data_IF_534302404983
#
_entry.id   IF_534302404983
#
_cell.length_a   1.000
_cell.length_b   1.000
_cell.length_c   1.000
_cell.angle_alpha   90.00
_cell.angle_beta   90.00
_cell.angle_gamma   90.00
#
_symmetry.space_group_name_H-M   'P 1'
#
loop_
_entity.id
_entity.type
_entity.pdbx_description
1 polymer ?
#
# COMPACT_ATOMS: atom_id res chain seq x y z
N UNK A 1 -43.55 -20.42 14.39
CA UNK A 1 -42.64 -19.27 13.55
C UNK A 1 -41.23 -19.14 13.92
N UNK A 2 -40.39 -20.16 14.23
CA UNK A 2 -38.46 -20.10 14.62
C UNK A 2 -37.87 -20.89 13.56
N UNK A 3 -37.82 -20.02 12.24
CA UNK A 3 -36.92 -20.57 11.36
C UNK A 3 -35.89 -19.46 10.52
N UNK A 4 -35.46 -18.07 11.31
CA UNK A 4 -35.33 -17.36 10.56
C UNK A 4 -33.63 -16.81 11.18
N UNK A 5 -33.31 -17.34 12.51
CA UNK A 5 -32.40 -17.10 13.12
C UNK A 5 -31.09 -18.36 12.08
N UNK A 6 -31.21 -19.60 11.81
CA UNK A 6 -30.17 -20.21 10.95
C UNK A 6 -29.52 -19.77 9.71
N UNK A 7 -30.88 -19.13 9.03
CA UNK A 7 -30.14 -18.81 7.63
C UNK A 7 -29.19 -17.73 7.03
N UNK A 8 -29.20 -16.39 8.30
CA UNK A 8 -28.45 -15.42 8.11
C UNK A 8 -26.75 -16.00 7.89
N UNK A 9 -26.27 -16.76 8.82
CA UNK A 9 -25.01 -16.92 9.25
C UNK A 9 -24.60 -18.15 7.72
N UNK A 10 -25.32 -18.80 6.93
CA UNK A 10 -25.40 -19.08 6.00
C UNK A 10 -24.99 -18.51 4.65
N UNK A 11 -26.03 -17.25 4.40
CA UNK A 11 -26.62 -16.53 3.48
C UNK A 11 -24.78 -15.97 3.60
N UNK A 12 -24.33 -15.07 4.36
CA UNK A 12 -23.31 -13.82 5.00
C UNK A 12 -21.72 -14.76 4.38
N UNK A 13 -21.94 -16.16 4.87
CA UNK A 13 -20.58 -17.20 4.28
C UNK A 13 -20.42 -17.62 2.58
N UNK A 14 -21.84 -17.72 1.94
CA UNK A 14 -22.01 -17.61 0.42
C UNK A 14 -21.24 -16.32 -0.30
N UNK A 15 -22.18 -15.39 0.56
CA UNK A 15 -21.48 -14.02 -0.06
C UNK A 15 -20.50 -13.58 0.20
N UNK A 16 -19.57 -14.06 0.83
CA UNK A 16 -18.34 -14.09 1.80
C UNK A 16 -17.05 -14.94 0.15
N UNK A 17 -17.85 -16.42 0.05
CA UNK A 17 -17.01 -17.02 -0.83
C UNK A 17 -17.18 -16.68 -1.96
N UNK A 18 -18.27 -16.23 -2.37
CA UNK A 18 -18.92 -15.42 -3.73
C UNK A 18 -17.21 -14.12 -4.05
N UNK A 19 -17.69 -13.44 -2.82
CA UNK A 19 -16.36 -12.36 -3.22
C UNK A 19 -14.83 -12.83 -3.31
N UNK A 20 -14.38 -13.46 -2.49
CA UNK A 20 -13.46 -14.20 -2.66
C UNK A 20 -12.97 -15.03 -3.77
N UNK A 21 -13.88 -15.27 -4.49
CA UNK A 21 -13.95 -16.26 -5.76
C UNK A 21 -13.66 -15.17 -6.57
N UNK A 22 -14.02 -14.18 -6.73
CA UNK A 22 -14.43 -12.99 -7.60
C UNK A 22 -12.97 -12.25 -7.37
N UNK A 23 -12.50 -12.46 -6.35
CA UNK A 23 -10.52 -11.90 -6.31
C UNK A 23 -9.68 -12.68 -6.94
N UNK A 24 -10.18 -14.12 -6.80
CA UNK A 24 -9.11 -15.29 -6.64
C UNK A 24 -8.27 -14.73 -8.41
N UNK A 25 -9.20 -14.27 -9.20
CA UNK A 25 -8.39 -14.22 -10.59
C UNK A 25 -7.49 -13.07 -10.83
N UNK A 26 -7.35 -11.82 -10.21
CA UNK A 26 -6.65 -10.85 -9.76
C UNK A 26 -5.91 -10.63 -8.44
N UNK A 27 -5.66 -11.87 -8.03
CA UNK A 27 -5.17 -11.38 -6.41
C UNK A 27 -3.38 -11.03 -6.84
N UNK A 28 -2.61 -11.70 -7.85
CA UNK A 28 -1.78 -11.53 -8.01
C UNK A 28 -1.39 -10.04 -8.28
N UNK A 29 -2.32 -9.36 -9.12
CA UNK A 29 -2.50 -8.12 -9.35
C UNK A 29 -2.27 -6.74 -8.03
N UNK A 30 -3.57 -7.56 -7.33
CA UNK A 30 -3.59 -6.42 -6.34
C UNK A 30 -2.45 -6.77 -5.33
N UNK A 31 -1.77 -7.37 -4.77
CA UNK A 31 -0.32 -8.18 -4.37
C UNK A 31 0.29 -7.36 -4.86
N UNK A 32 1.18 -7.11 -6.07
CA UNK A 32 1.39 -6.38 -7.32
C UNK A 32 1.22 -4.98 -6.59
N UNK A 33 -0.06 -4.32 -6.40
CA UNK A 33 -0.51 -3.13 -6.30
C UNK A 33 -0.09 -2.48 -4.77
N UNK A 34 0.20 -3.59 -3.49
CA UNK A 34 -0.08 -3.04 -2.54
C UNK A 34 1.71 -3.59 -2.47
N UNK A 35 2.72 -4.04 -3.02
CA UNK A 35 4.12 -4.26 -3.28
C UNK A 35 4.49 -2.81 -3.17
N UNK A 36 4.06 -1.93 -4.19
CA UNK A 36 4.03 -0.66 -5.23
C UNK A 36 3.64 0.15 -4.20
N UNK A 37 2.60 -0.16 -3.18
CA UNK A 37 2.10 1.11 -2.14
C UNK A 37 2.98 1.21 -0.73
N UNK A 38 3.64 -0.35 -0.67
CA UNK A 38 4.35 -0.17 0.54
C UNK A 38 5.54 0.34 0.01
N UNK A 39 6.28 0.07 -1.14
CA UNK A 39 7.39 0.68 -1.03
C UNK A 39 7.40 2.37 -1.30
N UNK A 40 6.12 2.62 -2.16
CA UNK A 40 5.76 4.44 -1.69
C UNK A 40 5.74 4.56 -0.76
N UNK A 41 5.35 4.05 0.32
CA UNK A 41 4.96 4.48 1.63
C UNK A 41 6.20 4.75 2.41
N UNK A 42 7.62 3.85 1.87
CA UNK A 42 8.49 3.50 2.62
C UNK A 42 9.52 4.83 1.98
N UNK A 43 9.42 5.40 0.54
CA UNK A 43 10.08 6.26 -0.21
C UNK A 43 9.77 7.37 0.73
N UNK A 44 8.33 7.81 1.21
CA UNK A 44 7.90 8.96 1.80
C UNK A 44 8.33 9.01 3.14
N UNK A 45 8.83 7.71 3.63
CA UNK A 45 8.85 7.81 5.38
C UNK A 45 7.68 7.22 6.14
N UNK A 46 6.99 7.28 5.88
CA UNK A 46 5.55 7.10 6.23
C UNK A 46 5.31 5.43 6.92
N UNK A 47 6.19 4.47 6.49
CA UNK A 47 6.57 3.46 6.80
C UNK A 47 8.14 3.31 7.50
N UNK A 48 8.25 2.03 8.44
CA UNK A 48 9.65 1.48 8.68
C UNK A 48 9.32 0.04 7.74
N UNK A 49 10.59 -0.16 7.46
CA UNK A 49 11.19 -1.48 6.61
C UNK A 49 10.24 -2.49 7.19
N UNK A 50 10.01 -2.47 8.71
CA UNK A 50 9.44 -3.91 9.23
C UNK A 50 7.89 -3.46 8.92
N UNK A 51 7.05 -2.68 8.41
CA UNK A 51 5.69 -2.27 8.58
C UNK A 51 5.03 -1.12 7.94
N UNK A 52 3.69 -1.96 7.14
CA UNK A 52 3.50 -3.18 7.33
C UNK A 52 4.48 -4.23 5.65
N UNK A 53 3.92 -5.79 6.27
CA UNK A 53 4.35 -6.31 4.98
C UNK A 53 3.37 -5.85 3.71
N UNK A 54 3.62 -6.10 2.34
CA UNK A 54 2.74 -6.30 1.57
C UNK A 54 1.42 -7.12 1.96
N UNK A 55 1.58 -8.33 2.73
CA UNK A 55 0.80 -9.34 2.73
C UNK A 55 -0.45 -8.75 3.55
N UNK A 56 0.27 -8.34 4.99
CA UNK A 56 -0.55 -7.62 5.37
C UNK A 56 -1.39 -6.37 5.28
N UNK A 57 -0.78 -5.42 4.36
CA UNK A 57 -1.60 -4.16 3.40
C UNK A 57 -2.56 -5.10 2.94
N UNK A 58 -2.28 -6.09 2.40
CA UNK A 58 -3.29 -6.62 1.27
C UNK A 58 -4.70 -7.27 1.66
N UNK A 59 -4.57 -7.87 3.11
CA UNK A 59 -5.47 -8.24 3.99
C UNK A 59 -6.04 -7.11 4.93
N UNK A 60 -5.35 -6.65 4.87
CA UNK A 60 -6.25 -5.33 5.47
C UNK A 60 -7.72 -4.32 4.79
N UNK A 61 -6.87 -4.42 3.73
CA UNK A 61 -7.69 -3.46 2.57
C UNK A 61 -8.69 -4.82 1.83
N UNK A 62 -8.50 -6.11 1.69
CA UNK A 62 -9.42 -7.04 1.41
C UNK A 62 -10.49 -7.06 2.74
N UNK A 63 -10.58 -6.92 4.02
CA UNK A 63 -11.37 -6.83 5.01
C UNK A 63 -11.71 -5.34 4.58
N UNK A 64 -11.52 -4.53 4.40
CA UNK A 64 -12.14 -3.09 4.31
C UNK A 64 -12.79 -3.30 2.89
N UNK A 65 -12.49 -3.86 1.89
CA UNK A 65 -13.19 -3.85 0.17
C UNK A 65 -14.61 -4.61 1.18
N UNK A 66 -14.22 -5.70 1.62
CA UNK A 66 -15.21 -6.39 2.05
C UNK A 66 -16.61 -5.76 2.63
N UNK A 67 -16.22 -4.79 3.81
CA UNK A 67 -16.85 -4.19 4.17
C UNK A 67 -17.98 -3.00 3.36
N UNK A 68 -17.27 -3.01 2.77
CA UNK A 68 -17.55 -1.51 1.43
C UNK A 68 -18.45 -1.94 -0.02
N UNK A 69 -18.48 -3.32 -0.29
CA UNK A 69 -18.99 -4.44 -1.04
C UNK A 69 -20.65 -3.65 -1.60
N UNK A 70 -21.20 -3.55 -0.29
CA UNK A 70 -22.49 -3.42 -0.26
C UNK A 70 -23.02 -1.63 -1.41
N UNK A 71 -22.12 -1.41 -1.61
CA UNK A 71 -21.80 0.12 -1.79
C UNK A 71 -21.57 0.15 -3.77
N UNK A 72 -21.27 -1.46 -4.40
CA UNK A 72 -21.10 -1.55 -5.70
C UNK A 72 -21.70 -2.45 -5.82
N UNK A 73 -22.56 -1.73 -6.91
CA UNK A 73 -23.85 -3.19 -7.94
C UNK A 73 -23.06 -4.06 -8.53
N UNK A 74 -23.24 -4.97 -8.33
CA UNK A 74 -23.08 -6.62 -8.57
C UNK A 74 -22.15 -6.65 -10.08
N UNK A 75 -22.67 -5.49 -10.73
CA UNK A 75 -22.28 -5.13 -11.89
C UNK A 75 -20.51 -4.68 -12.29
N UNK A 76 -20.41 -4.32 -10.69
CA UNK A 76 -19.00 -3.61 -10.86
C UNK A 76 -17.81 -4.30 -10.16
N UNK A 77 -16.88 -4.61 -10.86
CA UNK A 77 -15.53 -4.83 -10.59
C UNK A 77 -14.76 -4.98 -9.31
N UNK A 78 -15.00 -6.09 -8.51
CA UNK A 78 -14.50 -6.15 -6.87
C UNK A 78 -13.16 -6.03 -7.13
N UNK A 79 -12.47 -6.41 -8.37
CA UNK A 79 -11.26 -5.42 -8.59
C UNK A 79 -11.12 -4.26 -8.37
N UNK A 80 -12.11 -3.27 -8.75
CA UNK A 80 -11.71 -1.91 -8.22
C UNK A 80 -11.69 -1.42 -7.30
N UNK A 81 -12.73 -2.02 -6.52
CA UNK A 81 -12.91 -2.23 -4.80
C UNK A 81 -11.40 -2.32 -3.84
N UNK A 82 -11.01 -3.42 -4.39
CA UNK A 82 -9.78 -3.98 -4.12
C UNK A 82 -8.95 -3.25 -4.08
N UNK A 83 -8.22 -2.46 -5.49
CA UNK A 83 -7.05 -1.54 -5.17
C UNK A 83 -7.20 -0.35 -4.17
N UNK A 84 -8.71 0.54 -4.58
CA UNK A 84 -9.22 1.60 -4.12
C UNK A 84 -8.77 1.27 -2.77
N UNK A 85 -9.43 0.19 -1.96
CA UNK A 85 -8.83 -0.02 -0.41
C UNK A 85 -7.55 -0.20 -0.23
N UNK A 86 -7.04 -0.97 -1.07
CA UNK A 86 -5.41 -0.81 -1.12
C UNK A 86 -4.48 1.11 -0.68
N UNK A 87 -4.62 1.64 -1.74
CA UNK A 87 -4.42 2.89 -1.71
C UNK A 87 -5.05 3.86 -0.25
N UNK A 88 -5.93 3.64 0.45
CA UNK A 88 -6.42 3.99 1.58
C UNK A 88 -5.91 3.91 2.36
N UNK A 89 -5.92 2.29 2.57
CA UNK A 89 -4.97 1.89 3.50
C UNK A 89 -3.73 1.89 4.11
N UNK A 90 -3.14 2.13 2.80
CA UNK A 90 -1.61 2.43 2.68
C UNK A 90 -1.32 3.67 3.14
N UNK A 91 -2.51 4.99 2.82
CA UNK A 91 -2.46 6.26 3.19
C UNK A 91 -2.65 6.40 4.71
N UNK A 92 -3.78 6.25 5.03
CA UNK A 92 -3.98 5.40 6.81
C UNK A 92 -3.20 5.06 7.46
N UNK A 93 -2.94 3.87 7.30
CA UNK A 93 -1.78 3.90 8.26
C UNK A 93 -0.50 4.77 8.24
N UNK A 94 -0.12 5.00 7.16
CA UNK A 94 1.46 5.71 6.48
C UNK A 94 0.97 6.91 7.78
N UNK A 95 0.02 8.04 7.16
CA UNK A 95 -0.54 8.80 8.17
C UNK A 95 -0.49 8.59 9.86
N UNK A 96 -1.34 7.62 10.70
CA UNK A 96 -1.13 7.37 11.71
C UNK A 96 -0.13 7.00 12.16
N UNK A 97 0.95 6.52 11.37
CA UNK A 97 2.31 6.12 11.84
C UNK A 97 3.13 7.23 11.84
N UNK A 98 3.23 7.86 11.03
CA UNK A 98 3.86 9.39 10.84
C UNK A 98 3.39 10.56 12.34
N UNK A 99 2.37 10.28 12.05
CA UNK A 99 2.03 10.94 13.56
C UNK A 99 2.35 10.58 14.99
N UNK A 100 2.43 9.48 14.91
CA UNK A 100 2.82 8.41 16.28
C UNK A 100 4.57 9.05 16.47
N UNK A 101 5.16 8.63 15.47
CA UNK A 101 6.38 9.02 15.59
C UNK A 101 6.87 10.68 16.04
N UNK A 102 5.91 11.23 15.41
CA UNK A 102 5.90 12.70 15.55
C UNK A 102 5.85 13.15 17.04
N UNK A 103 4.91 12.28 17.60
CA UNK A 103 4.65 12.70 19.04
C UNK A 103 5.63 11.87 19.63
N UNK A 104 6.24 10.85 19.58
CA UNK A 104 7.43 10.09 20.30
C UNK A 104 8.76 11.29 19.95
N UNK A 105 8.67 11.27 19.11
CA UNK A 105 10.59 12.47 19.41
C UNK A 105 10.00 13.91 19.89
N UNK A 106 8.45 14.16 19.75
CA UNK A 106 8.24 15.58 20.74
C UNK A 106 8.15 14.90 22.23
N UNK A 107 8.27 13.82 22.42
CA UNK A 107 8.16 13.22 24.36
C UNK A 107 9.43 13.05 24.60
N UNK A 108 10.80 12.21 23.41
CA UNK A 108 12.11 12.29 23.42
C UNK A 108 12.66 13.42 24.43
N UNK A 109 13.27 13.74 25.54
CA UNK A 109 13.93 14.61 25.82
C UNK A 109 15.12 15.02 24.52
N UNK A 110 15.32 16.13 24.52
CA UNK A 110 16.21 16.87 23.39
C UNK A 110 17.48 15.74 23.76
N UNK A 111 18.42 15.81 22.77
CA UNK A 111 19.62 14.45 22.88
C UNK A 111 20.03 14.85 24.36
N UNK A 112 19.95 13.79 25.36
CA UNK A 112 21.39 13.67 25.96
C UNK A 112 22.33 13.35 25.02
N UNK A 113 23.52 14.72 25.21
CA UNK A 113 24.93 14.18 24.43
C UNK A 113 25.38 12.47 25.44
N UNK A 114 25.28 12.08 24.48
CA UNK A 114 26.28 9.98 25.19
C UNK A 114 27.05 10.77 25.33
N UNK A 115 26.92 9.71 26.79
CA UNK A 115 28.32 10.38 28.09
C UNK A 115 29.47 10.11 27.41
N UNK A 116 30.80 10.86 27.36
CA UNK A 116 31.93 10.18 26.44
C UNK A 116 32.35 8.90 27.09
N UNK A 117 32.48 8.46 28.09
CA UNK A 117 32.51 7.24 28.68
C UNK A 117 31.91 5.80 27.71
N UNK A 118 31.09 6.46 26.96
CA UNK A 118 30.31 4.77 26.40
C UNK A 118 30.71 5.38 24.93
N UNK A 119 31.31 5.95 24.36
CA UNK A 119 32.61 6.15 23.48
C UNK A 119 33.09 4.94 22.74
N UNK A 120 33.72 4.64 24.01
CA UNK A 120 35.00 3.77 23.81
C UNK A 120 34.93 2.37 23.91
N UNK A 121 33.96 1.78 24.37
CA UNK A 121 33.87 0.76 24.31
C UNK A 121 32.82 -0.26 23.31
N UNK A 122 32.24 0.80 22.39
CA UNK A 122 31.23 -0.12 21.28
C UNK A 122 32.03 -1.02 19.96
N UNK A 123 33.05 -0.35 19.56
CA UNK A 123 33.64 -1.34 18.48
C UNK A 123 34.24 -2.60 18.70
N UNK A 124 34.75 -2.60 19.71
CA UNK A 124 34.68 -4.25 20.28
C UNK A 124 33.73 -5.12 20.47
N UNK A 125 32.29 -4.80 20.97
CA UNK A 125 30.93 -5.38 21.14
C UNK A 125 30.58 -5.31 19.62
N UNK A 126 30.08 -4.44 19.07
CA UNK A 126 29.95 -4.79 17.51
C UNK A 126 30.45 -5.58 16.79
N UNK A 127 32.20 -5.75 16.43
CA UNK A 127 33.05 -6.47 16.11
C UNK A 127 32.47 -8.30 16.42
N UNK A 128 32.51 -8.72 17.83
CA UNK A 128 32.38 -9.84 18.72
C UNK A 128 30.62 -10.34 18.43
N UNK A 129 29.33 -8.98 18.29
CA UNK A 129 28.43 -9.58 17.70
C UNK A 129 28.29 -10.10 16.30
N UNK A 130 28.65 -9.53 15.55
CA UNK A 130 28.75 -9.73 13.98
C UNK A 130 29.59 -10.70 13.64
N UNK A 131 30.27 -11.26 14.66
CA UNK A 131 31.27 -12.69 14.85
C UNK A 131 30.58 -13.79 15.55
N UNK A 132 29.38 -13.88 16.04
CA UNK A 132 28.52 -14.62 16.95
C UNK A 132 27.37 -14.63 16.11
N UNK A 133 26.94 -13.41 15.43
CA UNK A 133 25.15 -13.61 14.28
C UNK A 133 25.32 -13.36 12.94
N UNK A 134 26.84 -14.03 12.55
CA UNK A 134 26.46 -13.77 11.00
C UNK A 134 25.39 -13.49 10.71
N UNK A 135 25.17 -11.99 9.83
CA UNK A 135 23.84 -12.21 8.99
C UNK A 135 23.68 -13.04 8.16
N UNK A 136 22.65 -13.66 8.54
CA UNK A 136 22.45 -14.45 7.07
C UNK A 136 21.63 -14.43 6.11
N UNK A 137 22.45 -13.21 5.51
CA UNK A 137 21.76 -12.85 4.45
C UNK A 137 21.30 -13.68 3.01
N UNK A 138 21.59 -15.02 3.34
CA UNK A 138 21.43 -16.54 2.47
C UNK A 138 19.73 -16.78 2.72
N UNK A 139 19.11 -16.53 4.12
CA UNK A 139 17.89 -17.24 4.36
C UNK A 139 17.00 -16.26 3.36
N UNK A 140 16.97 -15.26 2.90
CA UNK A 140 15.76 -14.36 2.18
C UNK A 140 16.38 -14.60 0.60
N UNK A 141 17.03 -15.44 0.21
CA UNK A 141 17.45 -15.51 -1.09
C UNK A 141 16.80 -16.41 -1.89
N UNK A 142 15.77 -16.96 -1.43
CA UNK A 142 14.32 -18.07 -1.65
C UNK A 142 13.43 -17.26 -2.21
N UNK A 143 13.18 -16.80 -3.12
CA UNK A 143 12.22 -15.85 -4.30
C UNK A 143 12.43 -14.48 -4.32
N UNK A 144 13.53 -14.17 -4.51
CA UNK A 144 13.69 -12.71 -5.18
C UNK A 144 13.23 -12.81 -7.09
N UNK A 145 11.44 -12.65 -6.71
CA UNK A 145 11.07 -11.62 -7.74
C UNK A 145 11.95 -11.02 -8.42
N UNK A 146 12.53 -11.36 -9.89
CA UNK A 146 13.54 -10.84 -10.72
C UNK A 146 13.00 -8.92 -10.54
N UNK A 147 13.92 -8.28 -9.72
CA UNK A 147 13.35 -6.93 -9.66
C UNK A 147 13.13 -6.73 -11.59
N UNK A 148 12.21 -5.78 -11.19
CA UNK A 148 11.89 -5.32 -12.73
C UNK A 148 12.36 -3.89 -12.57
N UNK A 149 13.56 -3.89 -13.36
CA UNK A 149 14.69 -2.77 -13.25
C UNK A 149 14.09 -1.80 -13.85
N UNK A 150 13.06 -1.51 -15.45
CA UNK A 150 12.22 -0.77 -15.90
C UNK A 150 10.95 0.34 -14.90
N UNK A 151 11.13 -0.26 -14.07
CA UNK A 151 9.57 0.54 -12.97
C UNK A 151 10.22 1.42 -12.25
N UNK A 152 11.57 1.11 -11.48
CA UNK A 152 12.09 1.90 -10.53
C UNK A 152 11.50 3.94 -11.03
N UNK A 153 11.95 4.27 -11.79
CA UNK A 153 12.22 5.25 -12.46
C UNK A 153 10.12 6.20 -12.80
N UNK A 154 9.83 4.93 -13.04
CA UNK A 154 8.33 5.40 -13.14
C UNK A 154 7.96 5.19 -12.11
N UNK A 155 7.91 4.39 -11.23
CA UNK A 155 7.48 5.00 -9.80
C UNK A 155 8.16 6.11 -8.84
N UNK A 156 8.57 6.68 -8.79
CA UNK A 156 9.52 7.66 -8.71
C UNK A 156 8.67 9.23 -9.54
N UNK A 157 8.51 8.45 -10.46
CA UNK A 157 7.75 10.10 -10.96
C UNK A 157 6.19 9.84 -10.43
N UNK A 158 6.00 9.06 -10.65
CA UNK A 158 4.48 8.83 -10.30
C UNK A 158 4.21 9.25 -8.51
N UNK A 159 5.05 9.03 -7.87
CA UNK A 159 5.19 9.28 -6.81
C UNK A 159 5.19 10.57 -6.47
N UNK A 160 5.27 11.78 -7.45
CA UNK A 160 5.50 13.07 -7.11
C UNK A 160 4.15 13.55 -7.58
N UNK A 161 3.18 13.14 -8.05
CA UNK A 161 1.42 13.30 -7.95
C UNK A 161 0.94 13.42 -6.72
N UNK A 162 0.09 14.34 -6.58
CA UNK A 162 -0.73 14.31 -5.45
C UNK A 162 -1.12 12.86 -5.06
N UNK A 163 -1.78 12.65 -3.76
CA UNK A 163 -2.24 11.34 -3.84
C UNK A 163 -3.36 10.76 -4.54
N UNK A 164 -4.67 11.58 -4.76
CA UNK A 164 -5.66 11.41 -5.45
C UNK A 164 -5.10 11.11 -7.12
N UNK A 165 -4.81 12.25 -7.44
CA UNK A 165 -4.21 12.09 -9.26
C UNK A 165 -3.48 10.39 -9.37
N UNK A 166 -2.81 10.18 -8.66
CA UNK A 166 -1.39 8.98 -8.14
C UNK A 166 -2.48 7.72 -8.61
N UNK A 167 -3.23 7.96 -7.33
CA UNK A 167 -4.31 6.14 -7.43
C UNK A 167 -5.23 6.42 -8.21
N UNK A 168 -5.74 7.27 -8.72
CA UNK A 168 -6.39 7.17 -9.85
C UNK A 168 -5.71 7.14 -11.28
N UNK A 169 -4.26 7.62 -11.40
CA UNK A 169 -3.42 6.56 -12.69
C UNK A 169 -3.28 5.76 -12.88
N UNK A 170 -2.89 5.11 -11.39
CA UNK A 170 -2.16 3.64 -11.51
C UNK A 170 -3.20 2.77 -11.72
N UNK A 171 -4.85 3.08 -10.77
CA UNK A 171 -5.73 2.28 -11.44
C UNK A 171 -5.75 2.11 -12.42
N UNK A 172 -5.99 3.12 -13.41
CA UNK A 172 -6.48 3.34 -14.76
C UNK A 172 -5.49 2.51 -15.65
N UNK A 173 -4.09 3.31 -15.51
CA UNK A 173 -3.02 3.12 -16.44
C UNK A 173 -2.31 1.85 -16.75
N UNK A 174 -2.23 1.62 -15.32
CA UNK A 174 -1.36 0.27 -14.71
C UNK A 174 -2.36 -1.15 -14.47
N UNK A 175 -3.87 -1.00 -13.99
CA UNK A 175 -4.57 -2.33 -13.55
C UNK A 175 -5.64 -1.98 -14.49
N UNK A 176 -5.75 -1.37 -15.66
CA UNK A 176 -7.11 -1.66 -16.51
C UNK A 176 -8.34 -0.82 -16.02
N UNK A 177 -8.49 -0.07 -15.10
CA UNK A 177 -9.68 -0.37 -14.40
C UNK A 177 -10.54 0.94 -15.23
N UNK A 178 -11.64 0.12 -15.45
CA UNK A 178 -12.35 1.54 -16.13
C UNK A 178 -12.90 2.76 -15.21
N UNK A 179 -12.82 3.82 -15.66
CA UNK A 179 -13.14 5.16 -15.55
C UNK A 179 -14.28 4.95 -14.42
N UNK A 180 -15.12 4.62 -14.84
CA UNK A 180 -16.36 4.58 -14.33
C UNK A 180 -16.22 3.60 -12.82
N UNK A 181 -15.91 2.74 -12.92
CA UNK A 181 -15.66 1.75 -11.70
C UNK A 181 -14.90 2.14 -11.01
N UNK A 182 -13.71 2.98 -11.15
CA UNK A 182 -12.91 3.84 -10.46
C UNK A 182 -13.64 5.18 -9.91
N UNK A 183 -14.36 6.40 -10.30
CA UNK A 183 -15.25 7.13 -9.87
C UNK A 183 -16.23 6.09 -8.55
N UNK A 184 -16.70 5.00 -8.76
CA UNK A 184 -17.58 4.49 -8.04
C UNK A 184 -16.59 3.85 -6.43
N UNK A 185 -15.79 3.27 -7.05
CA UNK A 185 -14.81 2.40 -5.99
C UNK A 185 -14.23 3.64 -5.22
N UNK A 186 -14.04 5.27 -5.47
CA UNK A 186 -13.68 6.17 -4.63
C UNK A 186 -14.42 6.58 -4.50
N UNK A 187 -15.62 6.41 -4.84
CA UNK A 187 -17.14 7.62 -3.72
C UNK A 187 -16.71 9.06 -5.22
N UNK A 188 -16.21 9.43 -6.12
CA UNK A 188 -16.29 10.85 -6.83
C UNK A 188 -17.33 11.02 -8.02
N UNK A 189 -17.65 11.95 -8.06
CA UNK A 189 -18.02 12.45 -9.37
C UNK A 189 -17.28 11.63 -10.65
N UNK A 190 -19.07 11.24 -11.65
CA UNK A 190 -17.89 10.36 -12.73
C UNK A 190 -17.15 10.98 -13.44
N UNK A 191 -17.30 11.99 -13.91
CA UNK A 191 -16.65 13.40 -14.61
C UNK A 191 -14.94 13.28 -14.04
N UNK A 192 -14.91 13.21 -12.81
CA UNK A 192 -13.84 13.53 -11.86
C UNK A 192 -12.27 12.61 -12.32
N UNK A 193 -12.36 11.18 -12.20
CA UNK A 193 -11.40 10.36 -12.38
C UNK A 193 -10.79 10.49 -14.22
N UNK A 194 -11.17 11.19 -15.18
CA UNK A 194 -10.63 11.70 -16.08
C UNK A 194 -10.33 12.52 -16.34
N UNK A 195 -10.64 13.74 -15.56
CA UNK A 195 -9.79 15.17 -14.96
C UNK A 195 -8.33 14.91 -14.42
N UNK A 196 -8.89 14.17 -13.15
CA UNK A 196 -7.51 13.06 -12.48
C UNK A 196 -6.43 12.92 -14.07
N UNK A 197 -6.60 11.84 -13.89
CA UNK A 197 -6.12 11.35 -15.08
C UNK A 197 -4.66 12.05 -16.20
N UNK A 198 -5.93 13.22 -16.62
CA UNK A 198 -5.48 14.42 -17.89
C UNK A 198 -4.44 15.25 -16.78
N UNK A 199 -4.42 15.86 -15.63
CA UNK A 199 -4.15 16.01 -14.96
C UNK A 199 -2.66 15.48 -14.68
N UNK A 200 -2.77 14.33 -13.83
CA UNK A 200 -1.41 13.84 -13.76
C UNK A 200 -0.72 13.56 -15.00
N UNK A 201 -1.36 13.07 -16.00
CA UNK A 201 -0.10 13.09 -17.39
C UNK A 201 0.08 14.39 -17.81
N UNK A 202 -0.18 15.62 -17.30
CA UNK A 202 0.53 16.51 -17.93
C UNK A 202 1.54 16.82 -16.55
N UNK A 203 1.55 17.02 -15.42
CA UNK A 203 2.53 16.62 -14.86
C UNK A 203 3.84 16.29 -15.34
N UNK A 204 3.52 14.57 -15.38
CA UNK A 204 4.17 13.61 -15.61
C UNK A 204 5.17 14.06 -16.95
N UNK A 205 4.28 14.85 -17.72
CA UNK A 205 5.50 15.37 -19.35
C UNK A 205 6.22 16.66 -18.67
N UNK A 206 5.76 17.08 -17.76
CA UNK A 206 6.75 18.44 -17.54
C UNK A 206 7.57 18.14 -16.32
N UNK A 207 7.76 17.14 -15.79
CA UNK A 207 8.82 16.53 -15.08
C UNK A 207 9.92 15.73 -15.89
N UNK A 208 9.47 15.29 -16.85
CA UNK A 208 10.41 13.98 -17.69
C UNK A 208 10.81 15.56 -18.68
N UNK A 209 10.36 16.41 -19.05
CA UNK A 209 11.19 17.24 -19.99
C UNK A 209 12.73 18.24 -19.32
N UNK A 210 12.46 17.60 -17.78
CA UNK A 210 13.59 18.83 -17.04
C UNK A 210 14.69 17.50 -17.11
N UNK A 211 14.89 16.18 -17.51
CA UNK A 211 16.29 15.77 -17.13
C UNK A 211 16.64 15.15 -18.42
N UNK A 212 16.06 16.15 -20.14
CA UNK A 212 16.77 15.78 -21.00
C UNK A 212 17.73 16.88 -20.95
#
# INVERSE_FOLDING_TARGET
MSRTASQQPQAARAERDAFDHALAPCYGELLQAARREVRHRLALGQFAPDDPTPEELLDIALQQAWRERERLSPQFGVKALALAAIFRTGEAVGTRKAERRRRWSELLPEEVEPDPLYQQDDEDFWQSYELAYPRNAEVFSGAVDRPLEDTANDDELVGRLAPREREVLLMHEVHGVPLAEIALALAIPPAEPGQLVASARRRLRRTGNITS
#
